data_IF_944666793819
#
_entry.id   IF_944666793819
#
_cell.length_a   1.000
_cell.length_b   1.000
_cell.length_c   1.000
_cell.angle_alpha   90.00
_cell.angle_beta   90.00
_cell.angle_gamma   90.00
#
_symmetry.space_group_name_H-M   'P 1'
#
loop_
_entity.id
_entity.type
_entity.pdbx_description
1 polymer ?
#
# COMPACT_ATOMS: atom_id res chain seq x y z
N UNK A 1 -8.82 25.89 -19.79
CA UNK A 1 -8.48 24.17 -20.65
C UNK A 1 -9.61 23.69 -18.89
N UNK A 2 -10.70 22.94 -19.68
CA UNK A 2 -11.27 21.90 -18.40
C UNK A 2 -10.16 21.24 -17.86
N UNK A 3 -9.86 21.25 -16.78
CA UNK A 3 -8.39 20.65 -15.91
C UNK A 3 -8.96 18.87 -16.03
N UNK A 4 -10.33 18.76 -15.98
CA UNK A 4 -11.13 16.90 -16.38
C UNK A 4 -11.50 16.59 -17.27
N UNK A 5 -11.18 17.10 -18.63
CA UNK A 5 -11.34 16.21 -19.47
C UNK A 5 -10.86 14.46 -18.89
N UNK A 6 -11.13 14.08 -18.97
CA UNK A 6 -11.07 12.86 -19.16
C UNK A 6 -10.42 12.14 -20.14
N UNK A 7 -10.64 12.28 -21.19
CA UNK A 7 -9.51 12.23 -22.15
C UNK A 7 -7.76 12.80 -21.87
N UNK A 8 -8.01 13.71 -20.99
CA UNK A 8 -6.39 14.15 -20.26
C UNK A 8 -6.14 13.48 -18.84
N UNK A 9 -6.33 12.79 -18.38
CA UNK A 9 -6.25 12.33 -17.12
C UNK A 9 -4.49 11.61 -17.79
N UNK A 10 -3.81 11.72 -17.98
CA UNK A 10 -2.64 11.47 -18.54
C UNK A 10 -2.00 12.20 -19.09
N UNK A 11 -2.26 13.76 -18.95
CA UNK A 11 -2.15 14.65 -18.65
C UNK A 11 -1.74 15.77 -17.67
N UNK A 12 -0.67 16.13 -17.64
CA UNK A 12 -0.58 16.77 -16.34
C UNK A 12 -1.45 17.98 -16.34
N UNK A 13 -2.31 18.04 -15.06
CA UNK A 13 -3.50 18.81 -14.33
C UNK A 13 -2.98 19.59 -13.47
N UNK A 14 -3.96 20.76 -13.16
CA UNK A 14 -4.16 21.58 -12.09
C UNK A 14 -4.23 20.58 -10.15
N UNK A 15 -5.10 19.74 -10.78
CA UNK A 15 -5.23 18.93 -9.28
C UNK A 15 -3.69 17.60 -9.75
N UNK A 16 -2.93 16.87 -10.67
CA UNK A 16 -2.08 16.50 -10.94
C UNK A 16 -0.74 17.48 -9.52
N UNK A 17 -0.57 18.82 -10.39
CA UNK A 17 0.41 19.78 -9.58
C UNK A 17 0.29 19.55 -7.95
N UNK A 18 -0.94 19.83 -7.80
CA UNK A 18 -1.46 19.88 -6.32
C UNK A 18 -0.89 18.83 -5.56
N UNK A 19 -1.61 17.39 -6.07
CA UNK A 19 -1.39 15.97 -5.21
C UNK A 19 0.09 16.48 -5.15
N UNK A 20 1.17 16.38 -6.25
CA UNK A 20 2.51 16.54 -6.20
C UNK A 20 2.83 17.36 -4.78
N UNK A 21 2.41 18.59 -4.98
CA UNK A 21 2.32 19.43 -3.77
C UNK A 21 2.48 18.78 -2.55
N UNK A 22 1.44 18.62 -1.84
CA UNK A 22 0.49 17.78 -1.35
C UNK A 22 1.25 16.44 -0.53
N UNK A 23 1.95 15.62 -1.52
CA UNK A 23 2.81 14.60 -0.90
C UNK A 23 4.19 15.09 -0.10
N UNK A 24 4.85 16.37 -1.43
CA UNK A 24 5.70 16.92 -1.13
C UNK A 24 5.80 17.36 0.00
N UNK A 25 4.45 18.35 0.49
CA UNK A 25 4.65 19.32 1.80
C UNK A 25 4.67 18.06 3.27
N UNK A 26 3.59 16.94 2.65
CA UNK A 26 3.62 15.94 3.66
C UNK A 26 4.77 15.14 3.96
N UNK A 27 5.94 14.97 3.12
CA UNK A 27 7.04 14.20 3.00
C UNK A 27 8.22 15.23 3.75
N UNK A 28 8.06 16.74 3.50
CA UNK A 28 8.93 17.58 4.01
C UNK A 28 8.32 17.94 5.81
N UNK A 29 7.23 18.09 5.98
CA UNK A 29 6.64 17.84 7.48
C UNK A 29 6.87 16.62 8.23
N UNK A 30 7.41 15.27 7.86
CA UNK A 30 7.40 14.45 8.02
C UNK A 30 8.90 13.92 9.25
N UNK A 31 9.09 13.29 9.88
CA UNK A 31 10.05 13.47 10.82
C UNK A 31 11.12 12.89 10.40
N UNK A 32 11.85 12.47 9.38
CA UNK A 32 13.04 12.32 8.86
C UNK A 32 13.08 13.57 8.24
N UNK A 33 12.19 14.33 7.71
CA UNK A 33 12.89 16.18 7.31
C UNK A 33 12.55 17.33 7.76
N UNK A 34 11.76 16.67 9.24
CA UNK A 34 11.65 17.92 10.20
C UNK A 34 12.15 17.73 11.51
N UNK A 35 13.48 17.94 11.43
CA UNK A 35 14.24 18.50 12.70
C UNK A 35 14.50 16.98 13.31
N UNK A 36 14.50 15.52 12.54
CA UNK A 36 14.66 14.43 12.68
C UNK A 36 15.65 14.16 12.50
N UNK A 37 16.22 13.67 11.03
CA UNK A 37 17.20 13.89 9.84
C UNK A 37 17.99 12.64 10.57
N UNK A 38 18.34 12.41 9.31
CA UNK A 38 19.90 11.16 9.42
C UNK A 38 21.14 11.69 9.82
N UNK A 39 21.35 13.20 9.94
CA UNK A 39 22.21 13.38 10.95
C UNK A 39 21.69 14.93 11.53
N UNK A 40 21.16 15.06 12.88
CA UNK A 40 20.18 16.16 12.81
C UNK A 40 21.26 17.35 12.77
N UNK A 41 22.32 17.97 12.78
CA UNK A 41 22.56 19.25 12.44
C UNK A 41 23.03 19.29 10.82
N UNK A 42 22.67 18.05 10.13
CA UNK A 42 22.98 18.30 8.33
C UNK A 42 21.67 18.91 7.51
N UNK A 43 22.35 20.40 7.22
CA UNK A 43 21.12 20.70 6.89
C UNK A 43 20.95 20.59 5.21
N UNK A 44 21.90 19.44 4.64
CA UNK A 44 21.28 18.89 3.58
C UNK A 44 20.80 18.01 3.21
N UNK A 45 20.75 17.31 4.24
CA UNK A 45 19.84 16.29 4.57
C UNK A 45 17.98 16.39 4.89
N UNK A 46 18.03 17.51 5.12
CA UNK A 46 16.92 17.68 6.00
C UNK A 46 16.58 19.43 6.80
N UNK A 47 15.75 19.60 7.19
CA UNK A 47 15.44 20.62 7.95
C UNK A 47 16.01 20.02 9.70
N UNK A 48 16.68 20.66 10.01
CA UNK A 48 17.47 20.97 11.20
C UNK A 48 16.93 21.03 12.51
N UNK A 49 15.71 21.50 12.15
CA UNK A 49 14.33 22.29 12.99
C UNK A 49 13.23 21.71 12.99
N UNK A 50 12.54 21.27 14.36
CA UNK A 50 10.95 21.09 13.75
C UNK A 50 10.42 22.14 13.84
N UNK A 51 9.29 22.31 13.07
CA UNK A 51 7.81 23.09 12.67
C UNK A 51 7.01 22.36 12.53
N UNK A 52 5.82 22.69 12.99
CA UNK A 52 4.22 22.53 13.35
C UNK A 52 3.92 22.90 12.07
N UNK A 53 4.18 24.08 11.25
CA UNK A 53 3.92 25.01 10.24
C UNK A 53 4.00 23.64 8.53
N UNK A 54 5.15 23.13 8.70
CA UNK A 54 5.06 22.02 7.66
C UNK A 54 4.02 21.62 7.79
N UNK A 55 3.47 21.10 9.23
CA UNK A 55 2.28 19.99 8.73
C UNK A 55 1.02 20.69 8.11
N UNK A 56 0.66 22.22 8.87
CA UNK A 56 -0.27 22.82 8.48
C UNK A 56 -0.19 23.33 6.66
N UNK A 57 0.69 23.52 6.13
CA UNK A 57 1.09 23.48 4.51
C UNK A 57 0.32 22.13 4.22
N UNK A 58 1.21 21.43 4.36
CA UNK A 58 0.79 19.82 3.96
C UNK A 58 -0.49 19.59 4.23
N UNK A 59 -1.74 19.76 5.21
CA UNK A 59 -2.75 19.72 5.22
C UNK A 59 -3.35 20.82 4.40
N UNK A 60 -3.06 22.12 4.40
CA UNK A 60 -3.92 22.90 3.14
C UNK A 60 -3.54 22.76 1.55
N UNK A 61 -2.39 22.06 1.46
CA UNK A 61 -2.59 21.15 0.10
C UNK A 61 -2.87 20.44 -0.43
N UNK A 62 -3.66 19.12 1.09
CA UNK A 62 -4.05 17.93 0.64
C UNK A 62 -6.15 18.91 0.69
N UNK A 63 -6.09 19.93 1.52
CA UNK A 63 -7.45 20.45 1.75
C UNK A 63 -8.05 21.34 0.35
N UNK A 64 -6.93 21.79 -0.15
CA UNK A 64 -7.11 22.54 -1.88
C UNK A 64 -7.57 21.54 -2.54
N UNK A 65 -7.19 20.40 -3.18
CA UNK A 65 -7.52 19.17 -3.54
C UNK A 65 -8.77 18.59 -3.17
N UNK A 66 -9.04 18.14 -2.24
CA UNK A 66 -10.46 17.89 -1.53
C UNK A 66 -11.68 18.83 -1.84
N UNK A 67 -11.05 20.36 -1.75
CA UNK A 67 -12.40 21.27 -1.84
C UNK A 67 -12.07 21.71 -3.30
N UNK A 68 -11.55 21.31 -4.21
CA UNK A 68 -12.04 21.16 -5.75
C UNK A 68 -13.32 20.28 -6.23
N UNK A 69 -13.62 19.66 -5.45
CA UNK A 69 -14.94 18.68 -5.73
C UNK A 69 -15.01 17.97 -7.14
N UNK A 70 -14.04 17.86 -7.43
CA UNK A 70 -13.92 16.93 -8.72
C UNK A 70 -13.49 14.89 -8.87
N UNK A 71 -13.22 15.04 -7.25
CA UNK A 71 -12.96 13.39 -7.87
C UNK A 71 -13.38 12.90 -5.81
N UNK A 72 -14.04 11.59 -6.28
CA UNK A 72 -14.34 11.08 -5.41
C UNK A 72 -13.96 9.84 -5.00
N UNK A 73 -14.26 9.30 -4.06
CA UNK A 73 -13.42 7.45 -4.05
C UNK A 73 -14.51 6.34 -5.00
N UNK A 74 -14.11 5.41 -5.74
CA UNK A 74 -14.98 4.67 -6.44
C UNK A 74 -15.78 3.54 -5.33
N UNK A 75 -17.06 3.16 -5.81
CA UNK A 75 -17.80 2.48 -4.66
C UNK A 75 -16.95 1.25 -4.77
N UNK A 76 -16.14 0.22 -6.40
CA UNK A 76 -15.36 -0.80 -6.51
C UNK A 76 -13.85 -0.90 -6.15
N UNK A 77 -13.33 -1.09 -4.92
CA UNK A 77 -11.93 -0.68 -4.93
C UNK A 77 -11.07 -1.46 -6.11
N UNK A 78 -11.87 -2.71 -6.31
CA UNK A 78 -10.86 -3.59 -7.81
C UNK A 78 -11.24 -2.33 -9.10
N UNK A 79 -11.91 -1.70 -9.32
CA UNK A 79 -12.82 -0.71 -10.51
C UNK A 79 -11.51 0.13 -10.68
N UNK A 80 -11.07 0.90 -9.31
CA UNK A 80 -10.00 1.73 -9.33
C UNK A 80 -8.95 1.63 -10.36
N UNK A 81 -8.51 0.64 -10.43
CA UNK A 81 -7.30 -0.14 -11.25
C UNK A 81 -7.54 -0.70 -13.00
N UNK A 82 -8.98 -0.93 -12.43
CA UNK A 82 -9.21 -1.74 -14.01
C UNK A 82 -9.80 -1.13 -15.04
N UNK A 83 -10.47 0.03 -14.75
CA UNK A 83 -10.86 1.12 -15.45
C UNK A 83 -10.54 2.37 -15.47
N UNK A 84 -10.26 2.85 -17.33
CA UNK A 84 -9.55 4.00 -17.11
C UNK A 84 -10.37 5.64 -16.96
N UNK A 85 -11.69 5.55 -17.03
CA UNK A 85 -12.10 6.82 -17.07
C UNK A 85 -12.87 6.66 -15.55
N UNK A 86 -12.52 6.95 -14.29
CA UNK A 86 -12.64 6.67 -13.09
C UNK A 86 -12.61 8.37 -12.47
N UNK A 87 -13.59 8.68 -11.48
CA UNK A 87 -13.37 9.69 -10.86
C UNK A 87 -12.21 9.94 -9.34
N UNK A 88 -11.59 8.51 -9.12
CA UNK A 88 -10.75 8.02 -8.14
C UNK A 88 -9.13 8.31 -8.34
N UNK A 89 -8.55 8.03 -9.86
CA UNK A 89 -7.81 8.77 -10.64
C UNK A 89 -7.84 10.37 -10.43
N UNK A 90 -6.67 10.97 -9.86
CA UNK A 90 -6.07 12.31 -10.37
C UNK A 90 -5.12 12.29 -11.38
N UNK A 91 -3.97 11.47 -11.78
CA UNK A 91 -2.86 11.80 -12.52
C UNK A 91 -2.65 10.08 -12.92
N UNK A 92 -2.18 9.69 -14.13
CA UNK A 92 -2.04 8.20 -14.10
C UNK A 92 -0.99 8.26 -15.65
N UNK A 93 0.21 7.53 -15.33
CA UNK A 93 0.49 7.17 -16.71
C UNK A 93 0.11 5.63 -17.37
N UNK A 94 -0.07 5.85 -19.15
CA UNK A 94 -0.98 5.15 -19.68
C UNK A 94 -0.17 3.50 -20.15
N UNK A 95 -0.94 2.44 -19.80
CA UNK A 95 -0.95 1.30 -19.57
C UNK A 95 -0.31 0.90 -21.22
N UNK A 96 -0.92 1.28 -22.14
CA UNK A 96 -0.96 1.15 -23.38
C UNK A 96 -2.45 0.58 -23.84
N UNK A 97 -2.15 -0.67 -24.62
CA UNK A 97 -3.70 -1.03 -25.32
C UNK A 97 -3.89 -2.23 -23.77
N UNK A 98 -5.03 -2.54 -23.95
CA UNK A 98 -5.31 -3.29 -22.75
C UNK A 98 -4.76 -4.29 -23.42
N UNK A 99 -4.49 -5.32 -22.25
CA UNK A 99 -3.39 -6.47 -21.94
C UNK A 99 -3.47 -7.53 -21.10
N UNK A 100 -2.40 -8.27 -20.79
CA UNK A 100 -2.43 -9.51 -19.84
C UNK A 100 -0.86 -9.44 -19.02
N UNK A 101 -0.63 -8.81 -19.09
CA UNK A 101 0.42 -8.74 -18.86
C UNK A 101 0.53 -8.46 -17.14
N UNK A 102 -0.19 -8.28 -16.27
CA UNK A 102 -0.39 -7.97 -14.63
C UNK A 102 -0.58 -9.57 -14.48
N UNK A 103 -1.49 -9.89 -14.86
CA UNK A 103 -1.93 -11.95 -14.60
C UNK A 103 -1.10 -12.59 -14.76
N UNK A 104 -0.08 -12.46 -16.22
CA UNK A 104 0.91 -13.29 -16.62
C UNK A 104 2.29 -13.40 -15.87
N UNK A 105 2.62 -12.04 -15.12
CA UNK A 105 3.52 -11.44 -13.88
C UNK A 105 3.31 -12.19 -12.83
N UNK A 106 2.03 -12.22 -12.23
CA UNK A 106 1.85 -12.33 -10.78
C UNK A 106 0.98 -12.90 -10.06
N UNK A 107 0.34 -13.91 -11.41
CA UNK A 107 -0.86 -14.96 -11.43
C UNK A 107 -0.52 -16.35 -10.65
N UNK A 108 -1.19 -16.59 -9.89
CA UNK A 108 -0.94 -18.23 -9.09
C UNK A 108 0.15 -19.36 -10.32
N UNK A 109 0.65 -19.98 -9.73
CA UNK A 109 1.73 -20.45 -10.97
C UNK A 109 1.16 -22.30 -11.63
N UNK A 110 -0.18 -22.63 -10.76
CA UNK A 110 -0.47 -23.73 -11.28
C UNK A 110 -1.59 -23.60 -12.32
N UNK A 111 -1.55 -22.76 -13.08
CA UNK A 111 -2.38 -23.07 -14.48
C UNK A 111 -1.88 -23.31 -15.85
N UNK A 112 -2.37 -23.89 -16.42
CA UNK A 112 -1.75 -24.56 -17.64
C UNK A 112 -2.44 -24.25 -18.91
N UNK A 113 -4.08 -23.34 -19.08
CA UNK A 113 -4.11 -22.22 -20.18
C UNK A 113 -3.48 -21.06 -20.36
N UNK A 114 -3.31 -20.80 -19.07
CA UNK A 114 -2.90 -18.98 -18.95
C UNK A 114 -1.21 -19.20 -18.55
N UNK A 115 -0.34 -18.44 -18.74
CA UNK A 115 0.97 -18.07 -18.81
C UNK A 115 0.96 -17.09 -16.74
N UNK A 116 1.49 -18.33 -15.61
CA UNK A 116 0.99 -17.77 -14.72
C UNK A 116 2.26 -17.47 -14.01
N UNK A 117 3.48 -16.28 -14.14
CA UNK A 117 4.85 -16.25 -13.42
C UNK A 117 5.07 -16.15 -11.44
N UNK A 118 4.03 -15.51 -10.89
CA UNK A 118 4.10 -15.76 -9.74
C UNK A 118 4.87 -15.11 -8.95
N UNK A 119 5.44 -13.74 -9.73
CA UNK A 119 6.75 -12.82 -9.44
C UNK A 119 6.69 -12.33 -8.27
N UNK A 120 5.37 -11.97 -7.33
CA UNK A 120 5.20 -10.96 -6.36
C UNK A 120 4.50 -12.26 -5.34
N UNK A 121 5.45 -12.31 -3.77
CA UNK A 121 4.92 -12.99 -2.91
C UNK A 121 4.87 -12.10 -1.75
N UNK A 122 3.52 -11.41 -1.64
CA UNK A 122 3.35 -10.86 -0.31
C UNK A 122 3.01 -11.17 0.81
N UNK A 123 4.29 -10.87 1.90
CA UNK A 123 4.64 -11.16 3.11
C UNK A 123 3.64 -11.34 4.12
N UNK A 124 3.72 -11.98 5.29
CA UNK A 124 2.48 -12.45 6.40
C UNK A 124 2.42 -10.86 6.49
N UNK A 125 3.08 -10.07 7.18
CA UNK A 125 3.41 -9.11 7.47
C UNK A 125 2.08 -7.93 7.07
N UNK A 126 2.43 -7.70 5.76
CA UNK A 126 0.85 -7.32 4.81
C UNK A 126 -0.05 -7.85 4.80
N UNK A 127 -0.26 -9.47 5.03
CA UNK A 127 -1.32 -9.90 5.46
C UNK A 127 -2.03 -9.62 6.72
N UNK A 128 -1.79 -9.22 7.47
CA UNK A 128 -1.60 -8.86 8.82
C UNK A 128 -2.37 -7.68 9.16
N UNK A 129 -1.73 -6.86 8.54
CA UNK A 129 -2.21 -5.19 8.14
C UNK A 129 -3.81 -4.84 7.35
N UNK A 130 -4.04 -6.40 6.98
CA UNK A 130 -5.52 -6.11 6.83
C UNK A 130 -5.82 -6.44 7.87
N UNK A 131 -7.44 -5.85 8.77
CA UNK A 131 -8.18 -6.55 9.69
C UNK A 131 -9.10 -7.69 9.55
N UNK A 132 -10.08 -7.17 10.64
CA UNK A 132 -11.16 -8.29 10.07
C UNK A 132 -12.49 -7.59 9.41
N UNK A 133 -13.25 -7.97 9.19
CA UNK A 133 -14.64 -7.27 8.34
C UNK A 133 -15.20 -6.11 9.39
N UNK A 134 -15.06 -6.87 10.34
CA UNK A 134 -15.69 -5.80 11.46
C UNK A 134 -14.43 -4.96 12.03
N UNK A 135 -13.41 -4.23 11.20
CA UNK A 135 -12.55 -3.21 11.38
C UNK A 135 -11.22 -3.22 12.26
N UNK A 136 -11.66 -4.45 13.18
CA UNK A 136 -11.14 -4.65 14.00
C UNK A 136 -9.75 -5.52 13.60
N UNK A 137 -8.50 -4.49 14.25
CA UNK A 137 -7.05 -5.83 13.78
C UNK A 137 -6.83 -7.26 14.26
N UNK A 138 -6.67 -8.19 13.44
CA UNK A 138 -6.22 -9.08 13.89
C UNK A 138 -5.94 -9.90 15.15
N UNK A 139 -5.54 -8.69 16.13
CA UNK A 139 -4.56 -9.50 17.26
C UNK A 139 -5.97 -8.52 18.56
N UNK A 140 -6.91 -8.17 18.18
CA UNK A 140 -7.81 -7.76 19.18
C UNK A 140 -8.69 -9.08 19.13
N UNK A 141 -8.72 -9.26 20.42
CA UNK A 141 -9.42 -10.13 20.71
C UNK A 141 -11.03 -10.58 20.33
N UNK A 142 -11.54 -9.55 20.12
CA UNK A 142 -12.98 -9.34 19.39
C UNK A 142 -13.06 -9.29 18.65
N UNK A 143 -11.79 -9.25 17.51
CA UNK A 143 -11.95 -9.29 16.51
C UNK A 143 -12.39 -10.67 15.88
N UNK A 144 -12.64 -11.49 16.32
CA UNK A 144 -13.37 -12.95 15.52
C UNK A 144 -11.95 -13.55 14.87
N UNK A 145 -10.58 -13.52 14.97
CA UNK A 145 -9.81 -13.73 14.38
C UNK A 145 -9.25 -15.15 14.50
N UNK A 146 -9.32 -16.62 13.68
CA UNK A 146 -9.28 -18.00 13.96
C UNK A 146 -7.95 -18.20 13.55
N UNK A 147 -7.16 -18.43 13.88
CA UNK A 147 -5.73 -19.01 13.76
C UNK A 147 -5.55 -20.52 12.55
N UNK A 148 -6.33 -21.43 12.77
CA UNK A 148 -6.84 -22.75 11.98
C UNK A 148 -8.07 -21.85 10.48
N UNK A 149 -8.46 -20.44 10.55
CA UNK A 149 -9.33 -20.55 9.59
C UNK A 149 -8.70 -18.78 9.05
N UNK A 150 -7.83 -18.31 8.77
CA UNK A 150 -6.78 -17.10 9.26
C UNK A 150 -7.64 -16.40 7.47
N UNK A 151 -7.91 -16.48 6.99
CA UNK A 151 -8.58 -15.69 5.85
C UNK A 151 -10.19 -15.89 5.83
N UNK A 152 -10.98 -16.36 6.85
CA UNK A 152 -12.39 -16.21 7.11
C UNK A 152 -12.73 -14.54 7.92
N UNK A 153 -13.38 -13.74 7.46
CA UNK A 153 -14.51 -12.75 7.56
C UNK A 153 -13.27 -11.21 7.29
N UNK A 154 -12.49 -11.34 7.03
CA UNK A 154 -11.17 -10.33 6.77
C UNK A 154 -11.56 -9.09 5.85
N UNK A 155 -11.07 -7.87 6.37
CA UNK A 155 -11.51 -6.40 5.31
C UNK A 155 -11.22 -7.05 3.76
N UNK A 156 -12.34 -6.69 3.36
CA UNK A 156 -12.63 -7.18 1.77
C UNK A 156 -11.48 -6.38 1.09
N UNK A 157 -10.97 -5.55 1.29
CA UNK A 157 -9.08 -5.18 0.24
C UNK A 157 -8.46 -6.35 0.31
N UNK A 158 -8.45 -6.85 1.67
CA UNK A 158 -7.73 -8.68 1.64
C UNK A 158 -7.51 -9.21 0.38
N UNK A 159 -9.22 -9.68 -0.02
CA UNK A 159 -9.17 -10.34 -1.22
C UNK A 159 -9.20 -10.01 -2.37
N UNK A 160 -9.72 -8.27 -2.56
CA UNK A 160 -8.96 -7.82 -3.55
C UNK A 160 -7.09 -7.10 -3.72
N UNK A 161 -6.51 -7.52 -2.83
CA UNK A 161 -5.25 -7.74 -2.57
C UNK A 161 -4.20 -8.43 -2.53
N UNK A 162 -4.80 -9.53 -1.86
CA UNK A 162 -3.51 -10.89 -1.79
C UNK A 162 -4.57 -12.05 -2.33
N UNK A 163 -4.22 -13.11 -3.15
CA UNK A 163 -4.30 -14.12 -3.65
C UNK A 163 -3.91 -15.02 -2.26
N UNK A 164 -5.07 -15.93 -1.58
CA UNK A 164 -4.28 -16.39 -0.43
C UNK A 164 -4.97 -18.29 -0.91
N UNK A 165 -4.42 -19.26 -0.25
CA UNK A 165 -5.44 -20.15 -0.14
C UNK A 165 -6.26 -20.48 -0.06
N UNK A 166 -7.90 -21.02 -1.30
CA UNK A 166 -9.04 -21.42 -1.13
C UNK A 166 -9.39 -19.86 -2.07
N UNK A 167 -8.23 -19.12 -2.24
CA UNK A 167 -8.93 -17.93 -3.44
C UNK A 167 -9.42 -18.44 -4.72
N UNK A 168 -10.80 -17.88 -4.97
CA UNK A 168 -11.58 -18.52 -6.50
C UNK A 168 -10.55 -17.65 -7.50
N UNK A 169 -9.97 -18.36 -8.82
CA UNK A 169 -8.97 -18.09 -9.61
C UNK A 169 -9.45 -18.77 -10.64
N UNK A 170 -9.64 -18.26 -11.97
CA UNK A 170 -9.53 -19.12 -12.88
C UNK A 170 -10.78 -20.26 -13.50
N UNK A 171 -11.56 -20.29 -12.66
CA UNK A 171 -12.42 -21.52 -12.34
C UNK A 171 -11.74 -22.40 -11.45
N UNK A 172 -11.26 -22.52 -10.97
CA UNK A 172 -10.74 -23.54 -9.42
C UNK A 172 -10.00 -22.23 -8.13
N UNK A 173 -9.99 -23.40 -7.01
CA UNK A 173 -9.23 -22.69 -6.00
C UNK A 173 -7.94 -22.52 -6.18
N UNK A 174 -7.66 -21.57 -5.56
CA UNK A 174 -6.08 -21.37 -5.90
C UNK A 174 -5.41 -22.49 -4.30
N UNK A 175 -4.58 -23.61 -4.81
CA UNK A 175 -3.63 -24.38 -3.66
C UNK A 175 -2.08 -24.06 -3.96
N UNK A 176 -2.32 -23.00 -2.51
CA UNK A 176 -0.62 -22.38 -1.85
C UNK A 176 -0.51 -23.87 -0.67
N UNK A 177 -0.62 -24.74 -0.42
CA UNK A 177 -0.58 -25.59 0.50
C UNK A 177 1.17 -26.50 0.00
N UNK A 178 1.55 -27.08 0.52
CA UNK A 178 2.59 -27.10 0.29
C UNK A 178 2.22 -28.65 -0.94
N UNK A 179 2.86 -29.00 -2.03
CA UNK A 179 2.53 -29.99 -3.20
C UNK A 179 1.69 -29.56 -3.59
N UNK A 180 0.38 -28.78 -3.66
CA UNK A 180 -0.70 -27.93 -4.50
C UNK A 180 -0.27 -27.32 -5.99
N UNK A 181 -1.27 -27.15 -6.53
CA UNK A 181 -0.91 -26.58 -7.81
C UNK A 181 -0.29 -25.66 -8.02
N UNK A 182 -0.70 -24.62 -6.82
CA UNK A 182 0.12 -23.53 -6.87
C UNK A 182 1.93 -23.39 -6.02
N UNK A 183 1.44 -24.26 -5.30
CA UNK A 183 2.79 -24.32 -4.58
C UNK A 183 3.44 -25.42 -4.70
N UNK A 184 3.58 -26.06 -5.97
CA UNK A 184 4.41 -27.88 -6.07
C UNK A 184 4.95 -28.20 -5.46
N UNK A 185 6.47 -27.09 -4.93
CA UNK A 185 7.29 -27.48 -4.66
C UNK A 185 9.04 -27.55 -5.49
N UNK A 186 9.42 -27.95 -5.18
CA UNK A 186 10.75 -28.37 -6.72
C UNK A 186 11.75 -26.65 -6.81
N UNK A 187 11.79 -26.93 -8.16
CA UNK A 187 13.08 -25.79 -8.74
C UNK A 187 12.27 -24.67 -9.26
N UNK A 188 10.98 -25.19 -9.31
CA UNK A 188 9.83 -24.29 -10.09
C UNK A 188 9.39 -22.81 -9.46
N UNK A 189 9.66 -21.93 -10.15
CA UNK A 189 9.06 -20.50 -10.11
C UNK A 189 8.17 -20.65 -8.53
N UNK A 190 7.59 -20.64 -7.56
CA UNK A 190 6.25 -20.38 -6.73
C UNK A 190 6.50 -19.53 -5.97
N UNK A 191 5.72 -19.12 -5.02
CA UNK A 191 5.14 -17.80 -4.03
C UNK A 191 6.12 -18.59 -2.98
N UNK A 192 6.86 -18.16 -2.27
CA UNK A 192 7.83 -17.99 -1.56
C UNK A 192 7.17 -17.83 -0.14
N UNK A 193 5.69 -17.27 0.20
CA UNK A 193 5.28 -16.58 1.18
C UNK A 193 3.91 -17.61 1.30
N UNK A 194 3.91 -18.93 0.28
CA UNK A 194 2.26 -18.74 0.72
C UNK A 194 0.91 -17.70 -0.01
N UNK A 195 1.61 -16.78 -0.43
CA UNK A 195 0.44 -15.77 -1.26
C UNK A 195 0.69 -14.55 -2.42
N UNK A 196 -0.09 -14.98 -3.13
CA UNK A 196 0.23 -13.86 -4.53
C UNK A 196 -0.54 -12.96 -4.33
N UNK A 197 0.38 -11.69 -5.37
CA UNK A 197 -0.49 -10.37 -5.59
C UNK A 197 -1.80 -11.09 -6.34
N UNK A 198 -3.13 -10.00 -5.81
CA UNK A 198 -4.49 -10.38 -6.80
C UNK A 198 -4.38 -8.42 -7.23
N UNK A 199 -4.16 -7.60 -6.47
CA UNK A 199 -3.94 -5.95 -6.91
C UNK A 199 -3.77 -6.09 -8.44
N UNK A 200 -4.65 -4.93 -9.14
CA UNK A 200 -4.40 -4.78 -10.33
C UNK A 200 -5.02 -5.45 -11.83
N UNK A 201 -5.16 -6.90 -10.97
CA UNK A 201 -5.54 -7.86 -12.08
C UNK A 201 -7.55 -8.01 -12.02
N UNK A 202 -7.93 -8.08 -13.57
CA UNK A 202 -9.32 -8.08 -13.80
C UNK A 202 -10.22 -9.23 -13.00
N UNK A 203 -11.20 -9.02 -13.21
CA UNK A 203 -12.26 -9.97 -12.59
C UNK A 203 -12.14 -11.50 -13.40
N UNK A 204 -11.53 -12.27 -12.88
CA UNK A 204 -11.65 -13.93 -13.90
C UNK A 204 -11.52 -14.73 -13.03
N UNK A 205 -12.13 -15.06 -11.87
CA UNK A 205 -13.13 -15.36 -10.70
C UNK A 205 -13.02 -17.04 -11.46
N UNK A 206 -14.38 -16.73 -12.32
CA UNK A 206 -15.42 -17.44 -12.39
C UNK A 206 -15.18 -17.82 -14.20
N UNK A 207 -14.23 -17.47 -14.69
CA UNK A 207 -13.57 -18.00 -15.82
C UNK A 207 -12.49 -19.09 -16.38
N UNK A 208 -12.36 -19.36 -17.40
CA UNK A 208 -10.84 -20.46 -17.88
C UNK A 208 -9.64 -19.72 -18.28
N UNK A 209 -9.89 -18.63 -18.82
CA UNK A 209 -8.92 -17.94 -18.98
C UNK A 209 -9.19 -15.81 -18.63
N UNK A 210 -7.78 -15.49 -18.62
CA UNK A 210 -8.17 -14.20 -18.34
C UNK A 210 -8.09 -13.80 -19.86
N UNK A 211 -8.50 -12.23 -20.21
CA UNK A 211 -8.80 -11.06 -21.01
C UNK A 211 -7.83 -10.39 -20.64
N UNK A 212 -8.07 -9.22 -22.37
CA UNK A 212 -7.04 -8.16 -22.11
C UNK A 212 -7.46 -6.95 -20.97
N UNK A 213 -6.62 -6.77 -19.79
CA UNK A 213 -7.82 -5.42 -19.09
C UNK A 213 -6.52 -4.30 -19.04
N UNK A 214 -7.09 -2.92 -18.80
CA UNK A 214 -6.76 -1.90 -18.87
C UNK A 214 -5.95 -1.84 -17.50
N UNK A 215 -4.48 -1.43 -17.61
CA UNK A 215 -3.29 -1.33 -17.00
C UNK A 215 -2.67 0.07 -16.63
N UNK A 216 -3.37 0.88 -16.54
CA UNK A 216 -2.91 2.22 -16.02
C UNK A 216 -1.79 2.48 -14.97
N UNK A 217 -1.08 2.92 -15.12
CA UNK A 217 -0.14 3.19 -13.60
C UNK A 217 -0.80 4.35 -12.69
N UNK A 218 -1.15 3.89 -11.58
CA UNK A 218 -1.68 5.40 -11.13
C UNK A 218 -0.42 5.98 -10.31
N UNK A 219 -0.98 7.33 -10.38
CA UNK A 219 0.06 7.80 -9.92
C UNK A 219 0.12 8.81 -8.36
N UNK A 220 -1.60 9.50 -8.79
CA UNK A 220 -1.74 9.66 -7.75
C UNK A 220 -3.23 9.42 -7.81
N UNK A 221 -3.95 9.81 -6.30
CA UNK A 221 -5.99 9.10 -6.38
C UNK A 221 -6.11 9.78 -5.25
N UNK A 222 -7.33 10.09 -5.12
CA UNK A 222 -8.09 10.22 -4.23
C UNK A 222 -7.99 10.00 -2.94
N UNK A 223 -7.84 9.00 -2.75
CA UNK A 223 -8.15 7.94 -1.22
C UNK A 223 -6.45 8.36 -0.44
N UNK A 224 -5.72 8.26 -1.15
CA UNK A 224 -4.37 9.35 -1.12
C UNK A 224 -4.20 10.32 -0.41
N UNK A 225 -4.79 11.43 -0.84
CA UNK A 225 -5.34 12.62 -0.93
C UNK A 225 -5.81 12.74 0.57
N UNK A 226 -6.86 11.89 0.91
CA UNK A 226 -7.95 12.10 2.22
C UNK A 226 -6.78 11.49 3.38
N UNK A 227 -5.88 10.46 3.21
CA UNK A 227 -4.86 10.01 4.30
C UNK A 227 -3.69 11.04 3.94
N UNK A 228 -3.68 11.49 2.93
CA UNK A 228 -2.66 12.78 3.64
C UNK A 228 -2.97 13.89 4.26
N UNK A 229 -4.19 14.52 3.78
CA UNK A 229 -5.32 15.48 4.32
C UNK A 229 -5.14 15.01 5.99
N UNK A 230 -5.56 13.55 6.09
CA UNK A 230 -6.05 13.06 7.75
C UNK A 230 -4.50 12.98 8.19
N UNK A 231 -3.36 12.27 8.16
CA UNK A 231 -2.14 12.33 8.96
C UNK A 231 -1.61 13.70 8.67
N UNK A 232 -2.14 14.92 8.01
CA UNK A 232 -0.88 16.07 8.05
C UNK A 232 -2.03 16.92 9.49
N UNK A 233 -3.65 16.64 9.89
CA UNK A 233 -4.27 17.41 10.62
C UNK A 233 -4.08 16.91 11.50
N UNK A 234 -3.53 15.25 11.77
CA UNK A 234 -3.82 14.85 13.20
C UNK A 234 -2.02 15.42 13.84
N UNK A 235 -1.10 14.98 12.59
CA UNK A 235 0.06 15.74 13.32
C UNK A 235 0.07 17.15 13.52
N UNK A 236 -0.65 18.13 13.28
CA UNK A 236 -0.78 19.15 13.75
C UNK A 236 -1.97 19.70 14.70
N UNK A 237 -2.52 19.00 14.82
CA UNK A 237 -3.12 19.76 16.33
C UNK A 237 -2.78 18.65 17.24
N UNK A 238 -3.37 18.67 18.39
CA UNK A 238 -3.01 18.42 19.77
C UNK A 238 -3.83 16.82 19.66
N UNK A 239 -4.82 17.00 19.21
CA UNK A 239 -6.44 15.31 19.59
C UNK A 239 -6.62 15.54 17.80
N UNK A 240 -7.02 14.21 17.72
CA UNK A 240 -7.80 13.95 16.16
C UNK A 240 -8.93 14.70 16.48
N UNK A 241 -9.59 15.25 15.59
CA UNK A 241 -11.08 15.75 15.05
C UNK A 241 -11.65 15.48 13.84
N UNK A 242 -13.01 15.76 13.89
CA UNK A 242 -13.97 14.89 13.11
C UNK A 242 -13.39 14.81 11.71
N UNK A 243 -13.07 15.82 10.99
CA UNK A 243 -12.14 15.96 10.02
C UNK A 243 -11.04 14.65 9.56
N UNK A 244 -10.28 14.65 10.30
CA UNK A 244 -9.36 13.16 10.88
C UNK A 244 -10.04 12.07 10.38
N UNK A 245 -10.81 11.78 11.79
CA UNK A 245 -11.51 10.84 11.98
C UNK A 245 -12.86 10.35 10.25
N UNK A 246 -13.37 11.85 9.70
CA UNK A 246 -13.97 11.11 8.62
C UNK A 246 -13.74 11.04 7.29
N UNK A 247 -12.08 11.70 7.20
CA UNK A 247 -11.24 11.23 5.81
C UNK A 247 -10.72 10.11 6.09
N UNK A 248 -10.70 9.24 7.46
CA UNK A 248 -9.93 7.67 7.39
C UNK A 248 -11.44 6.96 7.25
N UNK A 249 -12.46 7.20 7.97
CA UNK A 249 -13.99 6.31 7.99
C UNK A 249 -14.56 6.43 6.21
N UNK A 250 -13.95 7.60 6.15
CA UNK A 250 -14.30 6.94 4.39
C UNK A 250 -14.27 6.31 3.53
N UNK A 251 -12.67 5.76 3.58
CA UNK A 251 -11.58 4.64 3.36
C UNK A 251 -12.25 3.61 3.55
N UNK A 252 -12.48 3.48 5.25
CA UNK A 252 -12.84 2.18 5.90
C UNK A 252 -14.41 1.87 4.97
N UNK A 253 -15.39 3.14 4.92
CA UNK A 253 -16.41 2.21 4.52
C UNK A 253 -16.87 2.22 3.40
N UNK A 254 -15.56 2.32 2.53
CA UNK A 254 -15.81 2.42 0.86
C UNK A 254 -15.27 1.05 0.88
N UNK A 255 -14.42 0.77 1.69
CA UNK A 255 -13.55 -0.70 1.78
C UNK A 255 -14.50 -1.68 2.07
N UNK A 256 -15.88 -1.50 2.68
CA UNK A 256 -16.62 -2.47 3.26
C UNK A 256 -16.76 -3.05 4.59
N UNK A 257 -15.90 -2.23 5.45
CA UNK A 257 -15.98 -2.19 6.88
C UNK A 257 -17.18 -2.00 7.51
N UNK A 258 -17.46 -2.98 8.59
CA UNK A 258 -18.98 -2.91 9.23
C UNK A 258 -18.45 -3.47 10.87
N UNK A 259 -18.86 -2.72 12.16
CA UNK A 259 -18.50 -1.10 11.70
C UNK A 259 -17.33 -0.62 10.88
N UNK A 260 -17.38 0.58 10.30
CA UNK A 260 -16.50 1.39 9.70
C UNK A 260 -15.60 2.14 10.31
N UNK A 261 -16.76 2.78 11.31
CA UNK A 261 -16.28 4.02 12.15
C UNK A 261 -15.13 3.32 13.34
N UNK A 262 -14.56 4.35 13.74
CA UNK A 262 -13.64 4.57 14.60
C UNK A 262 -14.04 4.89 16.28
N UNK A 263 -13.68 4.17 16.93
CA UNK A 263 -13.96 4.64 18.69
C UNK A 263 -13.47 5.89 18.34
N UNK A 264 -14.47 6.84 18.96
CA UNK A 264 -14.04 8.12 19.67
C UNK A 264 -13.20 7.74 20.84
N UNK A 265 -12.80 9.22 21.03
CA UNK A 265 -11.41 9.87 21.76
C UNK A 265 -10.34 9.44 21.64
N UNK A 266 -10.11 8.90 20.48
CA UNK A 266 -8.14 8.46 20.23
C UNK A 266 -8.22 9.35 20.71
N UNK A 267 -6.44 9.49 21.07
CA UNK A 267 -5.31 10.61 21.03
C UNK A 267 -4.73 10.41 19.80
N UNK A 268 -4.04 11.58 19.81
CA UNK A 268 -3.14 11.58 18.39
C UNK A 268 -2.16 10.30 17.98
N UNK A 269 -1.62 9.11 18.80
CA UNK A 269 -1.07 9.02 18.39
C UNK A 269 -1.43 7.68 17.90
N UNK A 270 -2.84 7.17 18.92
CA UNK A 270 -4.08 6.05 18.29
C UNK A 270 -3.94 6.03 16.89
N UNK A 271 -4.46 7.24 16.76
CA UNK A 271 -4.99 8.02 15.13
C UNK A 271 -3.85 7.96 14.29
N UNK A 272 -2.42 8.50 14.70
CA UNK A 272 -1.43 7.66 13.81
C UNK A 272 -1.17 6.70 13.13
N UNK A 273 -1.69 5.87 14.30
CA UNK A 273 -1.36 4.03 14.12
C UNK A 273 -2.02 3.74 13.09
N UNK A 274 -3.41 4.30 13.37
CA UNK A 274 -4.92 3.70 12.61
C UNK A 274 -4.30 4.33 10.92
N UNK A 275 -4.16 5.93 11.08
CA UNK A 275 -3.54 6.60 9.53
C UNK A 275 -2.53 5.60 8.58
N UNK A 276 -1.23 5.58 9.80
CA UNK A 276 -0.26 4.50 9.23
C UNK A 276 -0.49 3.18 8.30
N UNK A 277 -1.62 2.27 9.35
CA UNK A 277 -2.03 1.26 9.20
C UNK A 277 -3.21 1.06 7.66
N UNK A 278 -4.09 2.45 7.90
CA UNK A 278 -4.84 2.51 6.62
C UNK A 278 -4.16 2.68 5.65
N UNK A 279 -3.24 3.68 5.51
CA UNK A 279 -2.16 3.93 4.02
C UNK A 279 -1.53 2.43 3.78
N UNK A 280 -0.94 1.76 4.72
CA UNK A 280 -0.38 0.25 4.40
C UNK A 280 -1.38 -0.74 3.42
N UNK A 281 -2.49 -0.75 4.05
CA UNK A 281 -3.36 -1.79 3.05
C UNK A 281 -4.32 -1.01 2.47
N UNK A 282 -4.69 0.04 2.03
CA UNK A 282 -4.98 0.93 1.17
C UNK A 282 -4.41 1.00 -0.01
N UNK A 283 -2.87 1.42 0.08
CA UNK A 283 -1.96 1.91 -0.73
C UNK A 283 -1.29 0.50 -0.71
N UNK A 284 -1.28 -0.50 -1.04
CA UNK A 284 -0.65 -1.55 -1.00
C UNK A 284 -0.27 -2.05 -2.29
N UNK A 285 1.34 -2.12 -2.79
CA UNK A 285 1.43 -2.27 -4.17
C UNK A 285 1.71 -1.17 -5.33
N UNK A 286 1.56 0.57 -4.45
CA UNK A 286 1.28 1.61 -5.11
C UNK A 286 2.84 2.50 -4.89
N UNK A 287 3.42 1.66 -4.68
CA UNK A 287 4.79 2.78 -4.41
C UNK A 287 4.97 3.07 -3.03
N UNK A 288 4.20 3.43 -2.40
CA UNK A 288 4.09 4.17 -1.08
C UNK A 288 5.19 3.48 0.14
N UNK A 289 4.98 2.62 0.40
CA UNK A 289 5.73 2.14 1.61
C UNK A 289 7.10 1.95 2.03
N UNK A 290 7.59 2.05 0.74
CA UNK A 290 9.17 2.37 0.77
C UNK A 290 9.62 3.68 1.73
N UNK A 291 8.50 4.74 1.36
CA UNK A 291 8.85 5.94 1.23
C UNK A 291 7.95 6.73 2.40
N UNK A 292 6.89 5.82 2.69
CA UNK A 292 6.16 6.07 3.88
C UNK A 292 7.28 5.86 5.65
N UNK A 293 7.80 4.69 5.39
CA UNK A 293 8.20 4.05 6.62
C UNK A 293 9.67 4.89 6.73
N UNK A 294 10.43 5.46 5.44
CA UNK A 294 11.25 6.35 5.46
C UNK A 294 10.80 7.71 6.35
N UNK A 295 9.85 8.01 5.64
CA UNK A 295 9.82 9.61 6.04
C UNK A 295 9.12 9.40 7.71
N UNK A 296 8.59 8.63 7.90
CA UNK A 296 8.03 8.61 9.59
C UNK A 296 9.83 8.26 10.31
N UNK A 297 10.77 7.74 9.70
CA UNK A 297 12.09 7.16 10.69
C UNK A 297 11.89 6.26 11.44
N UNK A 298 10.80 5.30 10.89
CA UNK A 298 10.47 3.73 11.30
C UNK A 298 11.17 2.83 10.32
N UNK A 299 11.98 2.87 9.17
CA UNK A 299 12.69 2.05 8.79
C UNK A 299 13.68 1.03 9.83
N UNK A 300 13.99 1.84 10.34
CA UNK A 300 15.34 0.88 11.20
C UNK A 300 14.38 -0.42 12.12
N UNK A 301 13.20 -0.06 12.89
CA UNK A 301 12.36 -0.80 13.03
C UNK A 301 11.51 -1.70 12.37
N UNK A 302 11.45 -1.15 11.21
CA UNK A 302 10.17 -2.12 10.17
C UNK A 302 10.79 -2.78 9.33
N UNK A 303 11.93 -2.53 8.67
CA UNK A 303 12.92 -2.89 7.71
C UNK A 303 14.06 -3.60 8.76
N UNK A 304 14.21 -3.87 9.50
CA UNK A 304 15.44 -4.50 10.08
C UNK A 304 15.50 -5.58 10.59
N UNK A 305 14.11 -6.74 10.31
CA UNK A 305 13.47 -7.16 10.60
C UNK A 305 13.58 -8.30 9.93
N UNK A 306 12.49 -9.85 10.96
CA UNK A 306 12.72 -11.31 9.93
C UNK A 306 11.46 -10.78 9.73
N UNK A 307 10.90 -10.94 7.95
CA UNK A 307 9.79 -11.32 7.77
C UNK A 307 9.08 -12.69 7.59
N UNK A 308 7.94 -12.81 7.73
CA UNK A 308 7.26 -14.18 7.71
C UNK A 308 6.45 -14.53 6.54
N UNK A 309 5.74 -15.61 6.12
CA UNK A 309 5.25 -16.42 4.71
C UNK A 309 4.45 -17.57 5.50
N UNK A 310 2.88 -17.70 5.27
CA UNK A 310 2.53 -18.88 5.32
C UNK A 310 3.21 -20.11 4.49
N UNK A 311 2.93 -21.11 5.64
CA UNK A 311 3.61 -22.57 5.01
C UNK A 311 2.04 -23.62 5.73
N UNK A 312 1.24 -24.18 4.59
CA UNK A 312 0.11 -24.78 4.82
C UNK A 312 0.42 -26.15 4.50
N UNK A 313 -0.37 -27.31 5.71
CA UNK A 313 -0.05 -28.71 4.90
C UNK A 313 -1.83 -28.80 5.14
N UNK A 314 -1.82 -30.10 4.24
CA UNK A 314 -3.13 -30.57 3.77
C UNK A 314 -3.18 -31.94 4.99
N UNK A 315 -3.87 -32.63 5.51
CA UNK A 315 -3.60 -33.90 6.61
C UNK A 315 -4.86 -34.51 6.72
N UNK A 316 -4.91 -35.84 6.55
CA UNK A 316 -5.81 -36.50 6.74
C UNK A 316 -7.12 -36.23 7.40
N UNK A 317 -7.22 -35.22 8.56
CA UNK A 317 -7.98 -34.48 9.04
C UNK A 317 -8.42 -33.21 9.20
N UNK A 318 -7.83 -32.40 8.55
CA UNK A 318 -7.65 -31.20 8.31
C UNK A 318 -6.30 -29.95 7.55
N UNK A 319 -6.72 -28.83 7.56
CA UNK A 319 -5.62 -28.11 7.00
C UNK A 319 -4.81 -27.25 8.69
N UNK A 320 -3.77 -27.55 8.14
CA UNK A 320 -3.11 -27.18 8.90
C UNK A 320 -1.98 -25.90 8.62
N UNK A 321 -2.10 -24.53 9.11
CA UNK A 321 -1.54 -22.82 8.66
C UNK A 321 -0.72 -22.65 9.87
N UNK A 322 1.25 -22.83 9.21
CA UNK A 322 1.75 -22.25 9.73
C UNK A 322 2.22 -20.84 9.60
N UNK A 323 2.33 -19.88 10.32
CA UNK A 323 3.43 -18.95 10.35
C UNK A 323 5.04 -19.03 10.30
N UNK A 324 5.71 -19.11 9.20
CA UNK A 324 7.33 -18.84 9.23
C UNK A 324 7.82 -18.39 8.65
N UNK A 325 9.17 -17.60 9.15
CA UNK A 325 10.19 -16.72 8.63
C UNK A 325 10.55 -17.24 7.41
N UNK A 326 10.60 -16.10 6.41
CA UNK A 326 10.95 -16.66 4.99
C UNK A 326 12.08 -15.13 4.31
N UNK A 327 11.93 -14.50 5.15
CA UNK A 327 13.17 -13.32 4.95
C UNK A 327 13.58 -12.65 5.80
N UNK A 328 15.45 -12.15 6.11
CA UNK A 328 15.70 -11.50 7.29
C UNK A 328 16.07 -9.96 6.93
N UNK A 329 15.61 -8.90 6.75
CA UNK A 329 15.78 -7.57 6.19
C UNK A 329 16.52 -7.26 7.39
N UNK A 330 17.49 -6.24 6.31
CA UNK A 330 18.58 -5.56 7.07
C UNK A 330 18.44 -4.20 6.64
N UNK A 331 18.40 -3.25 7.91
CA UNK A 331 18.24 -1.75 7.54
C UNK A 331 19.53 -1.14 8.67
N UNK A 332 20.22 -0.45 7.94
CA UNK A 332 20.90 0.44 8.19
C UNK A 332 20.76 2.02 7.84
N UNK A 333 21.04 2.51 9.32
CA UNK A 333 20.60 4.76 9.32
C UNK A 333 20.70 5.31 7.96
N UNK A 334 21.88 4.30 7.23
CA UNK A 334 22.67 5.24 5.90
C UNK A 334 21.52 5.00 4.84
N UNK A 335 20.68 3.46 4.64
CA UNK A 335 19.82 3.14 4.03
C UNK A 335 18.05 4.34 3.87
N UNK A 336 18.48 4.98 4.63
CA UNK A 336 17.20 6.29 4.54
C UNK A 336 17.80 6.97 3.58
N UNK A 337 18.50 7.05 3.06
CA UNK A 337 18.85 7.77 1.97
C UNK A 337 19.53 6.89 0.63
N UNK A 338 19.55 6.84 -0.65
CA UNK A 338 20.36 6.13 -1.37
C UNK A 338 21.77 6.63 -1.91
N UNK A 339 22.51 5.91 -1.62
CA UNK A 339 24.37 6.25 -2.33
C UNK A 339 23.89 7.45 -3.03
N UNK A 340 24.66 8.68 -3.42
CA UNK A 340 25.04 9.31 -4.58
C UNK A 340 26.02 8.77 -5.22
N UNK A 341 25.79 8.04 -6.69
CA UNK A 341 26.80 7.94 -7.56
C UNK A 341 28.22 7.82 -7.37
N UNK A 342 29.04 7.75 -7.34
CA UNK A 342 30.40 7.40 -7.25
C UNK A 342 31.37 8.95 -7.71
N UNK A 343 30.89 8.78 -9.09
CA UNK A 343 31.31 9.57 -10.04
C UNK A 343 30.69 11.05 -10.23
N UNK A 344 29.32 11.58 -9.83
CA UNK A 344 28.80 12.39 -9.62
C UNK A 344 29.20 13.12 -8.36
N UNK A 345 29.59 12.37 -7.11
CA UNK A 345 30.46 13.39 -6.18
C UNK A 345 31.91 13.23 -6.80
N UNK A 346 32.44 12.93 -7.70
CA UNK A 346 34.12 12.98 -7.75
C UNK A 346 34.34 14.18 -8.87
N UNK A 347 33.40 14.47 -9.30
CA UNK A 347 32.92 15.24 -10.41
C UNK A 347 32.97 16.73 -10.40
N UNK A 348 32.17 17.12 -8.88
CA UNK A 348 31.62 17.76 -9.00
C UNK A 348 32.07 18.32 -7.26
N UNK A 349 33.11 19.24 -7.06
CA UNK A 349 33.65 19.20 -5.61
C UNK A 349 32.24 19.85 -4.75
N UNK A 350 31.45 20.51 -4.76
CA UNK A 350 30.36 21.25 -4.28
C UNK A 350 29.22 19.95 -3.88
N UNK A 351 29.36 18.83 -4.38
CA UNK A 351 28.51 17.42 -3.80
C UNK A 351 28.97 17.10 -2.27
N UNK A 352 28.11 16.54 -1.75
CA UNK A 352 28.60 15.77 -0.80
C UNK A 352 28.02 14.90 -0.63
N UNK A 353 28.62 13.26 -0.32
CA UNK A 353 27.86 12.37 -0.11
C UNK A 353 27.10 12.33 0.99
N UNK A 354 25.82 11.42 0.68
CA UNK A 354 24.96 11.08 1.47
C UNK A 354 25.41 10.27 2.87
N UNK A 355 25.24 10.23 4.23
CA UNK A 355 25.47 10.17 4.92
C UNK A 355 25.98 8.76 5.28
N UNK A 356 27.03 8.15 5.60
CA UNK A 356 27.41 6.54 5.77
C UNK A 356 27.45 5.84 4.36
N UNK A 357 27.62 6.32 3.19
CA UNK A 357 28.21 5.69 2.41
C UNK A 357 29.35 6.16 1.46
#
# INVERSE_FOLDING_TARGET
TNAFDLNFIERPTKGAAIALKARALLYAASPLFNGGNIEPANPVTGYTNFSADRWQKAEQAALELIELSQFELMDDFKSVFITQANKERIFSKQGGAPNISVETNNGPVGYSVSINNGRTSPTQELVNAFGMANGLQITDVASGYQPNNPYANRDPRFYATIFHNGSQWLGRQVQTYEGGADKPGGSKQQTRTGYYARKFMGNFENVIRYDNVNHDYTLFRYAEVLLNYAEARNEFLTEPDNEVYGNVEAIRQRAGLNPYQLPAGLTKLQMRDIIHNERRKELAFEEHRFYDVRRWKQAEDLFDKQVHGMVIYQTGTGTIYQEVPVLQLNFEKKMYLAPIPFYEVAKNRKMVQNPGW
#
